data_IF_974140374579
#
_entry.id   IF_974140374579
#
_cell.length_a   1.000
_cell.length_b   1.000
_cell.length_c   1.000
_cell.angle_alpha   90.00
_cell.angle_beta   90.00
_cell.angle_gamma   90.00
#
_symmetry.space_group_name_H-M   'P 1'
#
loop_
_entity.id
_entity.type
_entity.pdbx_description
1 polymer ?
#
# COMPACT_ATOMS: atom_id res chain seq x y z
N UNK A 1 3.73 20.31 -27.84
CA UNK A 1 3.86 18.89 -27.34
C UNK A 1 4.80 19.41 -26.02
N UNK A 2 3.85 18.41 -25.03
CA UNK A 2 4.50 18.76 -23.59
C UNK A 2 5.68 17.71 -23.87
N UNK A 3 6.87 17.62 -23.23
CA UNK A 3 7.91 16.48 -23.47
C UNK A 3 7.94 15.79 -21.86
N UNK A 4 6.74 14.52 -22.01
CA UNK A 4 6.87 13.79 -20.72
C UNK A 4 8.27 13.03 -20.72
N UNK A 5 8.89 12.43 -21.88
CA UNK A 5 9.72 11.52 -22.04
C UNK A 5 11.50 12.42 -20.90
N UNK A 6 11.29 13.68 -21.28
CA UNK A 6 12.47 14.47 -20.45
C UNK A 6 12.03 14.36 -19.06
N UNK A 7 10.72 14.23 -18.27
CA UNK A 7 10.51 13.90 -17.16
C UNK A 7 10.69 12.53 -16.53
N UNK A 8 10.69 12.02 -17.22
CA UNK A 8 11.31 10.29 -17.34
C UNK A 8 12.16 9.69 -17.50
N UNK A 9 13.15 10.65 -17.53
CA UNK A 9 14.27 10.00 -18.56
C UNK A 9 15.45 9.70 -17.28
N UNK A 10 15.58 10.29 -16.19
CA UNK A 10 15.83 10.16 -14.94
C UNK A 10 15.89 8.96 -14.18
N UNK A 11 14.48 8.00 -14.60
CA UNK A 11 13.97 6.98 -13.81
C UNK A 11 14.43 5.80 -14.23
N UNK A 12 15.13 4.86 -13.71
CA UNK A 12 15.50 3.34 -14.44
C UNK A 12 13.93 2.35 -14.67
N UNK A 13 13.01 2.82 -15.78
CA UNK A 13 12.13 2.44 -16.56
C UNK A 13 13.13 1.57 -17.75
N UNK A 14 12.09 0.67 -17.80
CA UNK A 14 12.26 -0.38 -19.09
C UNK A 14 11.79 0.52 -20.35
N UNK A 15 12.86 0.52 -21.23
CA UNK A 15 12.44 1.11 -22.21
C UNK A 15 10.35 1.07 -23.01
N UNK A 16 10.28 -0.15 -22.79
CA UNK A 16 8.64 -0.12 -22.88
C UNK A 16 7.44 0.11 -22.29
N UNK A 17 7.69 0.37 -20.87
CA UNK A 17 7.54 0.97 -19.75
C UNK A 17 7.51 2.61 -20.08
N UNK A 18 9.06 3.02 -20.10
CA UNK A 18 9.12 4.67 -20.58
C UNK A 18 8.06 5.13 -21.58
N UNK A 19 8.01 4.32 -22.69
CA UNK A 19 7.50 4.35 -23.89
C UNK A 19 5.74 4.38 -24.15
N UNK A 20 5.51 3.58 -23.32
CA UNK A 20 3.25 3.28 -23.04
C UNK A 20 3.22 4.43 -22.07
N UNK A 21 4.00 4.70 -21.11
CA UNK A 21 3.36 5.82 -19.94
C UNK A 21 3.56 7.34 -20.48
N UNK A 22 4.75 7.18 -21.66
CA UNK A 22 4.62 8.45 -22.16
C UNK A 22 3.97 8.65 -22.87
N UNK A 23 3.43 7.37 -23.77
CA UNK A 23 2.23 7.86 -24.79
C UNK A 23 0.97 7.80 -23.76
N UNK A 24 0.89 7.37 -22.61
CA UNK A 24 -0.36 7.75 -22.00
C UNK A 24 -0.25 9.08 -21.70
N UNK A 25 0.54 9.56 -21.05
CA UNK A 25 0.47 11.02 -20.40
C UNK A 25 0.60 12.31 -21.84
N UNK A 26 0.87 11.74 -22.58
CA UNK A 26 0.29 12.64 -24.12
C UNK A 26 -0.46 12.74 -24.84
N UNK A 27 -1.56 11.85 -24.18
CA UNK A 27 -3.07 11.26 -24.18
C UNK A 27 -3.86 11.68 -23.53
N UNK A 28 -3.41 11.39 -22.18
CA UNK A 28 -4.58 12.23 -21.63
C UNK A 28 -4.26 13.96 -21.94
N UNK A 29 -3.03 14.63 -22.36
CA UNK A 29 -3.02 16.61 -22.18
C UNK A 29 -3.84 16.05 -23.81
N UNK A 30 -4.07 15.27 -24.37
CA UNK A 30 -4.48 15.70 -25.74
C UNK A 30 -6.15 15.67 -25.32
N UNK A 31 -6.55 14.36 -24.25
CA UNK A 31 -8.03 14.30 -23.96
C UNK A 31 -8.78 15.32 -22.76
N UNK A 32 -7.68 15.53 -21.83
CA UNK A 32 -7.95 16.37 -21.03
C UNK A 32 -7.94 18.01 -21.07
N UNK A 33 -8.26 19.07 -21.26
CA UNK A 33 -8.16 20.19 -21.38
C UNK A 33 -7.65 21.13 -20.12
N UNK A 34 -6.78 22.16 -20.29
CA UNK A 34 -6.42 22.65 -18.85
C UNK A 34 -7.37 23.05 -17.75
N UNK A 35 -8.03 23.27 -18.45
CA UNK A 35 -9.21 22.96 -16.78
C UNK A 35 -9.63 21.97 -16.55
N UNK A 36 -9.56 20.33 -16.92
CA UNK A 36 -10.31 19.46 -16.83
C UNK A 36 -9.16 18.60 -15.71
N UNK A 37 -8.10 19.16 -15.35
CA UNK A 37 -7.44 18.87 -14.55
C UNK A 37 -5.83 19.43 -13.69
N UNK A 38 -5.95 19.38 -12.48
CA UNK A 38 -4.97 20.46 -11.68
C UNK A 38 -3.58 19.87 -11.57
N UNK A 39 -3.32 18.27 -11.67
CA UNK A 39 -2.19 17.97 -11.92
C UNK A 39 -2.04 16.33 -12.52
N UNK A 40 -0.73 15.96 -12.53
CA UNK A 40 -0.55 14.39 -12.60
C UNK A 40 0.34 14.02 -11.40
N UNK A 41 0.32 13.12 -10.90
CA UNK A 41 1.77 12.72 -10.22
C UNK A 41 2.10 11.41 -10.38
N UNK A 42 3.01 11.39 -10.52
CA UNK A 42 3.75 9.42 -10.68
C UNK A 42 3.66 8.95 -9.14
N UNK A 43 4.16 7.91 -8.36
CA UNK A 43 4.19 7.73 -7.04
C UNK A 43 4.75 6.35 -7.04
N UNK A 44 4.45 5.99 -5.40
CA UNK A 44 5.41 4.96 -5.28
C UNK A 44 6.76 4.48 -6.09
N UNK A 45 6.69 2.89 -6.08
CA UNK A 45 7.40 1.62 -6.40
C UNK A 45 8.31 2.41 -7.42
N UNK A 46 7.50 2.65 -8.69
CA UNK A 46 7.88 3.27 -10.09
C UNK A 46 9.26 4.40 -9.74
N UNK A 47 8.95 5.07 -9.17
CA UNK A 47 10.31 6.11 -8.54
C UNK A 47 11.36 4.88 -7.64
N UNK A 48 11.47 3.91 -7.44
CA UNK A 48 13.02 3.43 -7.02
C UNK A 48 13.84 2.86 -7.86
N UNK A 49 14.79 2.72 -7.49
CA UNK A 49 15.91 2.26 -8.41
C UNK A 49 15.48 0.81 -8.97
N UNK A 50 14.76 -0.12 -7.91
CA UNK A 50 14.88 -1.56 -8.10
C UNK A 50 13.47 -1.53 -8.53
N UNK A 51 12.85 -0.64 -9.53
CA UNK A 51 11.50 -1.05 -10.26
C UNK A 51 11.86 -1.94 -11.22
N UNK A 52 10.52 -3.05 -10.76
CA UNK A 52 9.94 -4.37 -11.60
C UNK A 52 8.92 -4.19 -11.78
N UNK A 53 8.17 -4.23 -13.07
CA UNK A 53 6.89 -4.68 -13.49
C UNK A 53 5.86 -6.12 -12.83
N UNK A 54 7.34 -6.83 -12.93
CA UNK A 54 6.78 -8.02 -11.77
C UNK A 54 6.24 -8.17 -10.72
N UNK A 55 6.81 -6.80 -10.10
CA UNK A 55 6.43 -6.71 -8.52
C UNK A 55 5.29 -5.73 -8.10
N UNK A 56 5.67 -4.74 -8.87
CA UNK A 56 4.63 -3.58 -8.61
C UNK A 56 4.33 -3.07 -9.94
N UNK A 57 3.22 -2.52 -9.90
CA UNK A 57 2.15 -1.71 -10.76
C UNK A 57 2.74 -0.06 -11.00
N UNK A 58 2.94 0.60 -11.81
CA UNK A 58 3.20 2.07 -12.46
C UNK A 58 1.70 2.77 -11.76
N UNK A 59 2.14 3.41 -11.00
CA UNK A 59 1.14 4.01 -9.97
C UNK A 59 1.06 5.57 -10.44
N UNK A 60 -0.24 5.94 -10.69
CA UNK A 60 -0.25 7.62 -11.02
C UNK A 60 -1.73 7.53 -10.57
N UNK A 61 -1.34 9.55 -9.72
CA UNK A 61 -2.32 9.84 -9.34
C UNK A 61 -2.88 11.42 -10.67
N UNK A 62 -3.67 11.25 -10.77
CA UNK A 62 -4.69 12.61 -11.60
C UNK A 62 -5.55 13.19 -10.42
N UNK A 63 -4.85 14.54 -10.36
CA UNK A 63 -6.50 15.29 -9.59
C UNK A 63 -7.33 15.74 -10.38
N UNK A 64 -8.02 15.25 -11.48
CA UNK A 64 -9.02 16.37 -11.76
C UNK A 64 -9.95 17.59 -11.23
N UNK A 65 -10.25 18.78 -12.13
CA UNK A 65 -10.86 19.59 -11.38
C UNK A 65 -12.71 18.99 -11.14
N UNK A 66 -13.24 18.06 -11.96
CA UNK A 66 -14.50 17.50 -11.76
C UNK A 66 -14.08 15.60 -12.36
N UNK A 67 -14.46 14.68 -11.54
CA UNK A 67 -14.79 13.39 -11.97
C UNK A 67 -15.75 13.06 -12.16
N UNK A 68 -16.18 12.83 -13.56
CA UNK A 68 -17.47 12.35 -14.49
C UNK A 68 -17.56 11.80 -15.39
N UNK A 69 -18.46 10.78 -15.79
CA UNK A 69 -18.33 9.62 -16.40
C UNK A 69 -17.95 9.92 -17.69
N UNK A 70 -18.24 11.32 -18.09
CA UNK A 70 -18.27 11.34 -19.68
C UNK A 70 -16.11 11.92 -19.54
N UNK A 71 -15.63 12.38 -18.59
CA UNK A 71 -14.21 12.09 -18.72
C UNK A 71 -13.63 10.98 -18.67
N UNK A 72 -13.81 10.21 -17.52
CA UNK A 72 -13.84 8.47 -17.82
C UNK A 72 -13.88 8.27 -18.87
N UNK A 73 -15.02 8.47 -19.70
CA UNK A 73 -15.18 7.77 -20.93
C UNK A 73 -14.24 8.06 -21.99
N UNK A 74 -14.46 9.44 -21.70
CA UNK A 74 -12.68 10.23 -22.93
C UNK A 74 -11.28 9.75 -22.56
N UNK A 75 -10.97 9.48 -21.75
CA UNK A 75 -9.63 8.84 -20.88
C UNK A 75 -9.51 7.28 -21.04
N UNK A 76 -10.59 6.49 -21.18
CA UNK A 76 -10.57 5.09 -20.95
C UNK A 76 -9.93 4.26 -22.44
N UNK A 77 -10.24 5.14 -23.43
CA UNK A 77 -9.18 4.42 -24.20
C UNK A 77 -7.73 4.17 -24.10
N UNK A 78 -6.75 5.03 -23.36
CA UNK A 78 -5.75 4.91 -23.56
C UNK A 78 -5.61 4.39 -22.15
N UNK A 79 -6.31 4.86 -21.22
CA UNK A 79 -6.13 4.53 -20.01
C UNK A 79 -5.88 2.59 -20.43
N UNK A 80 -6.97 1.74 -20.62
CA UNK A 80 -7.43 0.93 -20.88
C UNK A 80 -5.92 -0.25 -21.62
N UNK A 81 -5.50 0.87 -22.47
CA UNK A 81 -4.24 0.33 -23.16
C UNK A 81 -3.14 0.26 -22.35
N UNK A 82 -2.58 1.32 -21.65
CA UNK A 82 -1.54 1.77 -20.29
C UNK A 82 -1.76 0.33 -19.50
N UNK A 83 -3.16 0.34 -18.43
CA UNK A 83 -3.56 -0.55 -17.79
C UNK A 83 -2.98 -2.29 -17.95
N UNK A 84 -3.03 -2.31 -19.06
CA UNK A 84 -2.99 -3.74 -20.46
C UNK A 84 -1.62 -4.06 -20.31
N UNK A 85 -1.01 -3.10 -20.88
CA UNK A 85 0.71 -3.27 -21.24
C UNK A 85 1.87 -3.23 -20.34
N UNK A 86 1.54 -1.77 -19.22
CA UNK A 86 2.41 -1.73 -17.99
C UNK A 86 1.47 -1.83 -16.64
N UNK A 87 0.56 -2.62 -16.76
CA UNK A 87 -0.39 -2.60 -15.36
C UNK A 87 0.13 -0.92 -14.71
N UNK A 88 -0.91 0.09 -15.12
CA UNK A 88 -1.03 1.29 -15.11
C UNK A 88 -1.85 1.09 -14.29
N UNK A 89 -1.78 2.10 -12.69
CA UNK A 89 -3.00 2.12 -11.89
C UNK A 89 -3.12 3.83 -11.74
N UNK A 90 -4.59 3.87 -12.47
CA UNK A 90 -4.82 5.64 -11.85
C UNK A 90 -5.38 5.30 -10.74
N UNK A 91 -5.50 6.69 -10.12
CA UNK A 91 -6.04 6.70 -9.04
C UNK A 91 -6.57 8.61 -9.46
N UNK A 92 -7.98 8.46 -9.80
CA UNK A 92 -8.56 9.86 -10.12
C UNK A 92 -9.36 10.01 -9.38
N UNK A 93 -8.78 11.35 -8.79
CA UNK A 93 -9.92 11.91 -7.91
C UNK A 93 -10.12 13.58 -8.12
N UNK A 94 -10.82 14.04 -7.16
CA UNK A 94 -10.81 15.34 -6.98
C UNK A 94 -9.71 16.22 -5.87
N UNK A 95 -9.43 17.15 -5.74
CA UNK A 95 -8.32 17.87 -4.51
C UNK A 95 -9.42 17.79 -3.41
N UNK A 96 -10.58 18.00 -3.58
CA UNK A 96 -11.78 18.10 -2.20
C UNK A 96 -12.12 16.67 -2.03
N UNK A 97 -12.19 15.62 -2.56
CA UNK A 97 -12.13 14.29 -2.56
C UNK A 97 -11.19 13.56 -1.94
N UNK A 98 -9.86 14.03 -2.17
CA UNK A 98 -8.85 13.84 -1.45
C UNK A 98 -8.43 14.29 0.46
N UNK A 99 -9.16 15.48 -0.15
CA UNK A 99 -9.71 16.12 1.54
C UNK A 99 -9.66 15.09 2.45
N UNK A 100 -11.07 14.98 1.73
CA UNK A 100 -12.66 14.62 2.51
C UNK A 100 -12.30 13.04 3.17
N UNK A 101 -11.23 12.58 2.10
CA UNK A 101 -11.06 10.78 2.39
C UNK A 101 -9.51 10.29 2.92
N UNK A 102 -9.34 11.98 3.31
CA UNK A 102 -7.66 11.48 3.64
C UNK A 102 -7.85 10.78 5.65
N UNK A 103 -9.24 10.39 6.00
CA UNK A 103 -9.78 9.53 7.08
C UNK A 103 -9.76 8.17 6.63
N UNK A 104 -10.00 7.97 5.64
CA UNK A 104 -11.03 6.99 5.00
C UNK A 104 -9.74 6.00 4.28
N UNK A 105 -8.58 7.19 4.09
CA UNK A 105 -7.59 6.04 2.64
C UNK A 105 -6.34 6.69 3.28
N UNK A 106 -6.02 7.08 4.88
CA UNK A 106 -4.28 7.71 5.26
C UNK A 106 -3.41 7.43 5.00
N UNK A 107 -3.17 5.77 4.72
CA UNK A 107 -2.28 4.97 4.51
C UNK A 107 -1.63 5.37 3.01
N UNK A 108 -2.78 5.22 1.92
CA UNK A 108 -2.86 5.60 0.28
C UNK A 108 -2.09 6.60 0.05
N UNK A 109 -2.65 7.91 0.98
CA UNK A 109 -2.08 9.37 0.83
C UNK A 109 -0.64 9.55 1.07
N UNK A 110 -0.42 8.77 2.39
CA UNK A 110 0.90 8.89 3.10
C UNK A 110 2.52 8.10 2.28
N UNK A 111 1.65 6.86 1.57
CA UNK A 111 2.51 6.36 -0.20
C UNK A 111 2.51 7.40 -1.04
N UNK A 112 1.53 8.08 -1.46
CA UNK A 112 1.58 8.96 -2.60
C UNK A 112 2.93 9.93 -1.91
N UNK A 113 2.40 10.77 -0.64
CA UNK A 113 3.21 11.63 -0.28
C UNK A 113 4.73 11.58 -0.02
N UNK A 114 5.27 10.04 0.69
CA UNK A 114 6.68 9.80 0.77
C UNK A 114 7.57 9.57 -0.90
N UNK A 115 7.07 9.31 -1.58
CA UNK A 115 7.87 9.09 -2.40
C UNK A 115 6.88 9.44 -4.08
N UNK A 116 6.83 10.69 -4.55
CA UNK A 116 6.09 11.32 -5.30
C UNK A 116 6.72 12.39 -6.68
N UNK A 117 6.19 12.42 -7.50
CA UNK A 117 7.05 13.18 -8.73
C UNK A 117 5.96 13.73 -9.33
N UNK A 118 5.61 15.06 -9.61
CA UNK A 118 4.54 15.85 -10.48
C UNK A 118 5.32 15.83 -11.79
N UNK A 119 4.23 15.62 -12.89
CA UNK A 119 4.85 15.12 -13.89
C UNK A 119 3.94 16.62 -15.18
N UNK A 120 2.88 16.67 -14.26
CA UNK A 120 2.44 18.58 -15.03
C UNK A 120 1.71 18.94 -13.68
N UNK A 121 1.31 20.06 -14.40
CA UNK A 121 0.34 21.24 -12.65
C UNK A 121 1.30 21.14 -11.76
N UNK A 122 0.44 22.00 -10.23
CA UNK A 122 0.47 22.11 -9.54
C UNK A 122 1.02 21.11 -8.12
N UNK A 123 2.16 21.45 -7.71
CA UNK A 123 2.14 20.63 -6.53
C UNK A 123 1.07 20.64 -5.25
N UNK A 124 0.13 20.04 -5.35
CA UNK A 124 -0.91 20.24 -4.55
C UNK A 124 -0.88 19.16 -3.63
N UNK A 125 0.56 18.17 -3.56
CA UNK A 125 1.03 16.71 -2.80
C UNK A 125 1.58 17.52 -1.15
N UNK A 126 2.62 18.72 -1.88
CA UNK A 126 3.37 19.47 -0.81
C UNK A 126 2.51 19.97 0.10
N UNK A 127 1.64 20.50 0.01
CA UNK A 127 0.92 21.34 1.17
C UNK A 127 -0.62 20.05 1.62
N UNK A 128 -0.58 19.27 1.27
CA UNK A 128 -1.43 18.23 1.56
C UNK A 128 -1.35 17.43 3.10
N UNK A 129 -2.15 17.60 4.21
CA UNK A 129 -2.06 16.92 5.37
C UNK A 129 -2.71 15.58 5.47
N UNK A 130 -2.49 15.02 6.49
CA UNK A 130 -3.10 13.53 7.01
C UNK A 130 -2.71 13.84 8.01
N UNK A 131 -4.34 14.23 9.02
CA UNK A 131 -3.99 14.34 10.29
C UNK A 131 -3.43 12.77 11.08
N UNK A 132 -2.37 12.80 11.96
CA UNK A 132 -1.73 11.78 12.53
C UNK A 132 -2.56 11.17 13.44
N UNK A 133 -4.28 11.68 13.73
CA UNK A 133 -5.28 10.94 13.88
C UNK A 133 -5.63 9.94 13.36
N UNK A 134 -6.18 10.16 12.16
CA UNK A 134 -6.35 9.17 11.12
C UNK A 134 -5.43 7.53 10.89
N UNK A 135 -4.25 8.22 10.74
CA UNK A 135 -3.19 7.16 10.49
C UNK A 135 -3.34 6.32 12.04
N UNK A 136 -3.40 6.65 12.81
CA UNK A 136 -3.64 5.88 14.22
C UNK A 136 -5.24 5.09 14.44
N UNK A 137 -6.00 5.69 14.04
CA UNK A 137 -7.59 4.90 13.89
C UNK A 137 -7.28 4.07 13.03
N UNK A 138 -6.68 4.46 11.80
CA UNK A 138 -6.68 3.54 10.77
C UNK A 138 -5.50 2.00 11.04
N UNK A 139 -5.08 2.17 11.75
CA UNK A 139 -3.87 0.96 12.64
C UNK A 139 -4.75 0.26 13.43
N UNK A 140 -5.37 1.02 14.00
CA UNK A 140 -6.01 0.58 15.33
C UNK A 140 -7.17 -0.64 14.47
N UNK A 141 -8.30 -0.15 13.71
CA UNK A 141 -9.29 -0.39 12.86
C UNK A 141 -8.36 -1.83 11.76
N UNK A 142 -7.55 -1.53 11.54
CA UNK A 142 -6.52 -2.61 11.20
C UNK A 142 -6.10 -3.69 11.82
N UNK A 143 -5.69 -3.85 12.89
CA UNK A 143 -5.63 -4.37 13.81
C UNK A 143 -6.51 -5.31 14.54
N UNK A 144 -7.29 -4.55 14.61
CA UNK A 144 -8.82 -5.07 15.08
C UNK A 144 -9.22 -5.80 14.53
N UNK A 145 -9.55 -5.04 12.82
CA UNK A 145 -10.15 -6.64 12.03
C UNK A 145 -9.22 -7.82 11.52
N UNK A 146 -8.15 -7.11 11.96
CA UNK A 146 -7.26 -8.96 11.18
C UNK A 146 -7.84 -10.07 12.74
N UNK A 147 -7.59 -9.10 14.07
CA UNK A 147 -8.16 -10.19 15.04
C UNK A 147 -9.22 -10.72 14.59
N UNK A 148 -10.54 -10.10 14.55
CA UNK A 148 -12.18 -10.69 14.48
C UNK A 148 -11.38 -11.91 13.12
N UNK A 149 -10.91 -11.32 11.94
CA UNK A 149 -10.65 -12.61 11.06
C UNK A 149 -9.99 -13.59 11.56
N UNK A 150 -9.36 -13.52 12.10
CA UNK A 150 -8.16 -14.45 12.81
C UNK A 150 -9.23 -15.43 13.58
N UNK A 151 -9.94 -15.35 14.26
CA UNK A 151 -11.06 -15.66 15.32
C UNK A 151 -11.85 -16.54 14.72
N UNK A 152 -12.27 -15.96 13.20
CA UNK A 152 -13.67 -16.56 12.50
C UNK A 152 -13.07 -17.62 11.44
N UNK A 153 -11.74 -17.33 11.29
CA UNK A 153 -10.73 -18.21 10.52
C UNK A 153 -9.99 -19.67 11.29
N UNK A 154 -10.19 -19.47 12.43
CA UNK A 154 -9.59 -20.74 13.63
C UNK A 154 -11.26 -21.31 14.02
N UNK A 155 -12.14 -20.90 13.72
CA UNK A 155 -12.94 -21.96 13.89
C UNK A 155 -13.46 -22.01 12.39
N UNK A 156 -13.54 -21.93 11.33
CA UNK A 156 -13.83 -22.47 9.96
C UNK A 156 -12.43 -23.54 9.78
N UNK A 157 -10.83 -23.56 10.55
CA UNK A 157 -10.08 -24.33 10.05
C UNK A 157 -10.16 -25.29 11.46
N UNK A 158 -9.89 -25.37 12.26
CA UNK A 158 -9.93 -26.11 13.30
C UNK A 158 -10.71 -27.47 13.64
N UNK A 159 -10.35 -28.53 13.39
CA UNK A 159 -9.16 -28.74 13.88
C UNK A 159 -7.87 -29.36 12.96
N UNK A 160 -8.26 -29.11 11.70
CA UNK A 160 -7.77 -28.89 10.63
C UNK A 160 -6.09 -28.76 10.71
N UNK A 161 -5.36 -29.10 10.89
CA UNK A 161 -3.87 -28.55 10.68
C UNK A 161 -3.34 -27.94 9.54
N UNK A 162 -3.76 -28.56 8.19
CA UNK A 162 -3.07 -28.33 7.14
C UNK A 162 -4.10 -27.21 6.81
N UNK A 163 -5.49 -26.84 7.05
CA UNK A 163 -6.27 -25.62 6.61
C UNK A 163 -6.07 -24.54 7.44
N UNK A 164 -5.83 -24.48 8.66
CA UNK A 164 -5.05 -23.62 9.60
C UNK A 164 -3.93 -23.64 9.42
N UNK A 165 -2.71 -23.83 9.30
CA UNK A 165 -1.50 -23.63 8.70
C UNK A 165 -1.62 -22.58 7.77
N UNK A 166 -2.43 -23.34 6.56
CA UNK A 166 -1.97 -22.64 5.04
C UNK A 166 -3.15 -21.19 5.32
N UNK A 167 -3.83 -20.84 6.51
CA UNK A 167 -4.92 -19.61 6.81
C UNK A 167 -3.43 -19.00 7.31
N UNK A 168 -3.10 -19.27 8.45
CA UNK A 168 -2.19 -18.25 9.31
C UNK A 168 -0.83 -18.01 8.37
N UNK A 169 -0.54 -19.02 7.37
CA UNK A 169 0.96 -18.56 6.71
C UNK A 169 0.50 -17.49 5.48
N UNK A 170 -1.03 -17.56 5.33
CA UNK A 170 -1.23 -16.24 4.24
C UNK A 170 -1.25 -15.09 4.75
N UNK A 171 -1.31 -14.80 6.10
CA UNK A 171 -1.26 -13.90 6.76
C UNK A 171 0.10 -12.57 7.20
N UNK A 172 1.04 -13.91 6.85
CA UNK A 172 2.75 -13.25 7.57
C UNK A 172 2.61 -12.03 6.77
N UNK A 173 2.55 -12.04 5.21
CA UNK A 173 2.66 -10.61 4.62
C UNK A 173 1.88 -9.41 4.99
N UNK A 174 0.49 -9.87 5.35
CA UNK A 174 0.11 -8.43 5.91
C UNK A 174 0.40 -8.19 6.83
N UNK A 175 0.86 -9.16 7.93
CA UNK A 175 0.97 -8.97 9.63
C UNK A 175 2.37 -7.98 9.55
N UNK A 176 3.32 -8.75 9.19
CA UNK A 176 4.69 -7.53 8.77
C UNK A 176 4.72 -6.42 7.96
N UNK A 177 3.77 -6.29 7.14
CA UNK A 177 3.32 -5.03 6.39
C UNK A 177 2.92 -3.67 7.16
N UNK A 178 1.41 -4.25 8.27
CA UNK A 178 0.90 -3.29 9.65
C UNK A 178 2.04 -3.01 10.23
N UNK A 179 3.23 -4.25 10.92
CA UNK A 179 3.83 -3.77 11.75
C UNK A 179 4.91 -3.28 11.33
N UNK A 180 5.11 -2.87 10.16
CA UNK A 180 6.45 -1.91 9.80
C UNK A 180 5.76 -0.55 9.91
N UNK A 181 4.37 -0.45 8.85
CA UNK A 181 3.62 0.47 8.79
C UNK A 181 3.76 1.38 10.08
N UNK A 182 2.80 0.81 10.99
CA UNK A 182 3.07 1.58 12.39
C UNK A 182 4.07 1.58 12.82
N UNK A 183 4.89 0.82 13.15
CA UNK A 183 6.50 1.01 13.76
C UNK A 183 7.09 2.16 12.86
N UNK A 184 7.14 2.59 11.71
CA UNK A 184 7.38 3.68 11.07
C UNK A 184 6.24 5.00 11.65
N UNK A 185 5.14 4.87 11.42
CA UNK A 185 4.34 5.79 11.66
C UNK A 185 4.35 6.57 13.06
N UNK A 186 4.74 5.40 14.41
CA UNK A 186 4.97 5.66 15.91
C UNK A 186 6.09 6.51 15.99
N UNK A 187 7.57 5.98 15.47
CA UNK A 187 8.94 6.36 15.22
C UNK A 187 9.23 7.94 14.35
N UNK A 188 8.44 7.83 13.77
CA UNK A 188 8.76 8.81 12.42
C UNK A 188 9.80 8.44 12.18
N UNK A 189 10.27 7.22 12.16
CA UNK A 189 11.51 6.98 11.30
C UNK A 189 11.14 5.85 10.28
N UNK A 190 11.42 5.65 9.16
CA UNK A 190 11.80 4.50 8.12
C UNK A 190 12.09 3.51 8.95
N UNK A 191 11.64 2.38 8.52
CA UNK A 191 12.64 1.21 8.51
C UNK A 191 12.63 0.24 7.74
N UNK A 192 14.31 0.46 6.73
CA UNK A 192 14.43 -0.37 5.45
C UNK A 192 14.31 -2.16 5.65
N UNK A 193 14.52 -2.39 6.78
CA UNK A 193 14.42 -4.14 7.45
C UNK A 193 12.92 -4.36 7.58
N UNK A 194 12.39 -5.41 7.82
CA UNK A 194 11.19 -5.24 8.43
C UNK A 194 11.73 -6.03 10.06
N UNK A 195 12.81 -6.30 10.10
CA UNK A 195 13.83 -6.68 11.32
C UNK A 195 13.74 -5.61 12.19
N UNK A 196 14.40 -4.73 12.02
CA UNK A 196 14.23 -3.20 12.41
C UNK A 196 12.92 -2.63 12.91
N UNK A 197 11.82 -3.22 12.36
CA UNK A 197 10.49 -2.44 12.56
C UNK A 197 9.95 -3.60 13.53
N UNK A 198 10.38 -4.60 13.86
CA UNK A 198 10.08 -5.47 14.52
C UNK A 198 10.54 -5.95 16.17
N UNK A 199 12.25 -5.22 16.10
CA UNK A 199 12.51 -4.95 17.38
C UNK A 199 12.19 -3.47 17.92
N UNK A 200 11.61 -2.30 17.46
CA UNK A 200 11.41 -1.57 17.63
C UNK A 200 10.04 -1.53 18.78
N UNK A 201 8.63 -2.64 17.65
CA UNK A 201 7.54 -2.66 18.47
C UNK A 201 8.07 -3.78 19.89
N UNK A 202 9.37 -4.38 19.46
CA UNK A 202 9.47 -5.51 20.76
C UNK A 202 10.42 -4.26 21.74
N UNK A 203 10.62 -3.09 21.48
CA UNK A 203 11.20 -2.10 22.44
C UNK A 203 10.11 -1.26 23.15
N UNK A 204 9.35 -1.31 22.55
CA UNK A 204 8.06 -0.70 23.35
C UNK A 204 6.83 -2.10 24.02
N UNK A 205 7.06 -2.86 24.26
CA UNK A 205 6.80 -4.07 25.34
C UNK A 205 6.26 -4.89 24.51
N UNK A 206 5.74 -5.04 23.45
CA UNK A 206 5.37 -6.29 22.64
C UNK A 206 5.91 -7.57 22.09
N UNK A 207 5.63 -8.67 22.44
CA UNK A 207 6.52 -9.59 22.08
C UNK A 207 5.82 -9.83 20.89
N UNK A 208 6.63 -10.03 20.24
CA UNK A 208 6.76 -10.71 18.38
C UNK A 208 6.99 -11.78 18.20
N UNK A 209 7.63 -12.76 19.31
CA UNK A 209 7.82 -14.22 18.82
C UNK A 209 6.81 -15.27 18.44
N UNK A 210 5.46 -14.21 18.47
CA UNK A 210 4.19 -15.25 17.65
C UNK A 210 4.86 -14.75 16.09
N UNK A 211 4.37 -13.96 15.93
CA UNK A 211 4.75 -13.66 14.12
C UNK A 211 5.93 -14.52 14.19
N UNK A 212 7.05 -13.99 14.61
CA UNK A 212 8.48 -14.93 14.52
C UNK A 212 8.59 -16.46 14.20
N UNK A 213 7.38 -17.14 15.20
CA UNK A 213 7.50 -18.53 15.17
C UNK A 213 6.64 -19.23 14.13
N UNK A 214 5.69 -18.29 13.70
CA UNK A 214 5.17 -18.49 12.45
C UNK A 214 5.83 -18.68 11.44
N UNK A 215 6.54 -17.44 11.17
CA UNK A 215 7.44 -18.00 9.76
C UNK A 215 8.69 -18.61 10.25
N UNK A 216 8.90 -18.93 11.22
CA UNK A 216 9.77 -19.85 11.41
C UNK A 216 8.88 -21.76 11.06
N UNK A 217 8.06 -21.95 11.78
CA UNK A 217 7.01 -23.02 11.01
C UNK A 217 6.59 -23.13 9.94
N UNK A 218 6.26 -22.00 8.94
CA UNK A 218 6.72 -21.57 7.83
C UNK A 218 7.39 -22.08 6.98
N UNK A 219 8.72 -21.77 7.39
CA UNK A 219 10.22 -22.55 6.79
C UNK A 219 10.86 -24.22 7.01
N UNK A 220 9.56 -24.23 8.00
CA UNK A 220 10.18 -25.66 8.37
C UNK A 220 9.65 -26.89 7.28
N UNK A 221 10.81 -27.65 7.36
CA UNK A 221 10.16 -29.13 6.37
C UNK A 221 9.35 -30.13 7.38
N UNK A 222 9.05 -29.80 8.50
CA UNK A 222 8.13 -30.61 9.13
C UNK A 222 6.58 -30.16 8.98
N UNK A 223 5.76 -30.56 8.74
CA UNK A 223 4.50 -29.73 8.97
C UNK A 223 3.82 -29.78 10.65
N UNK A 224 3.56 -28.43 10.85
CA UNK A 224 3.19 -28.12 12.08
C UNK A 224 1.91 -28.96 12.33
N UNK A 225 1.45 -29.67 13.66
CA UNK A 225 0.77 -29.85 14.18
C UNK A 225 -0.61 -29.01 14.63
N UNK A 226 -1.73 -29.69 14.53
CA UNK A 226 -3.03 -28.52 14.97
C UNK A 226 -2.69 -27.90 16.36
N UNK A 227 -2.30 -29.20 17.29
CA UNK A 227 -2.01 -28.09 18.85
C UNK A 227 -1.28 -27.05 18.74
N UNK A 228 -0.52 -27.05 17.87
CA UNK A 228 1.04 -25.96 17.98
C UNK A 228 0.28 -24.88 17.20
N UNK A 229 -0.26 -25.23 15.97
CA UNK A 229 -0.85 -23.97 15.34
C UNK A 229 -2.17 -23.23 16.15
N UNK A 230 -2.83 -24.28 16.94
CA UNK A 230 -3.69 -23.70 17.73
C UNK A 230 -2.83 -22.70 18.92
N UNK A 231 -1.91 -22.78 19.21
CA UNK A 231 -1.73 -22.30 20.32
C UNK A 231 -0.47 -20.99 19.93
N UNK A 232 -0.26 -21.36 18.15
CA UNK A 232 0.16 -19.82 17.95
C UNK A 232 -0.94 -18.95 17.36
N UNK A 233 -1.57 -19.35 17.25
CA UNK A 233 -2.84 -18.36 17.12
C UNK A 233 -3.62 -17.52 18.40
N UNK A 234 -3.43 -18.44 19.65
CA UNK A 234 -3.78 -17.68 20.47
C UNK A 234 -2.50 -16.66 20.94
N UNK A 235 -1.51 -16.45 20.63
CA UNK A 235 -0.17 -15.99 20.39
C UNK A 235 -0.31 -14.67 19.74
N UNK A 236 -0.96 -15.12 18.22
CA UNK A 236 -0.96 -14.30 17.73
C UNK A 236 -2.44 -13.16 18.30
N UNK A 237 -3.10 -13.85 18.54
CA UNK A 237 -4.43 -12.75 19.16
C UNK A 237 -3.52 -11.88 20.17
N UNK A 238 -3.56 -12.09 20.92
CA UNK A 238 -2.27 -11.33 22.07
C UNK A 238 -1.35 -10.29 21.65
N UNK A 239 -0.93 -11.05 20.53
CA UNK A 239 -0.10 -10.00 20.33
C UNK A 239 -0.60 -8.82 19.44
N UNK A 240 -1.29 -8.97 18.29
CA UNK A 240 -2.53 -8.04 18.28
C UNK A 240 -3.05 -7.21 19.16
N UNK A 241 -3.68 -7.99 20.16
CA UNK A 241 -4.45 -7.29 21.16
C UNK A 241 -3.75 -6.16 21.69
N UNK A 242 -1.96 -6.45 22.12
CA UNK A 242 -0.84 -5.80 22.57
C UNK A 242 -0.73 -4.56 21.57
N UNK A 243 -0.81 -4.79 20.46
CA UNK A 243 -0.02 -3.79 19.10
C UNK A 243 -1.41 -2.62 19.05
N UNK A 244 -2.73 -3.32 19.40
CA UNK A 244 -3.86 -2.68 19.70
C UNK A 244 -3.89 -1.02 20.55
N UNK A 245 -3.35 -1.71 21.86
CA UNK A 245 -3.43 -1.39 22.76
C UNK A 245 -2.08 -0.27 22.97
N UNK A 246 -1.31 -0.26 22.42
CA UNK A 246 -0.11 0.68 21.51
C UNK A 246 0.10 1.87 20.84
N UNK A 247 -1.19 1.47 20.23
CA UNK A 247 -1.96 2.54 19.05
C UNK A 247 -2.98 3.04 19.92
N UNK A 248 -3.60 2.71 20.88
CA UNK A 248 -4.74 3.94 21.31
C UNK A 248 -4.10 5.07 22.31
#
# INVERSE_FOLDING_TARGET
MRNYIGKLNDLKLGPEVLKELSSFLEGLSMKMADDDFKCFVLYGDVLKEDFSLENSPVNILIIASEVTVALLERIQPIAARAISEIRLEPLIVTYEEMVLSADVFPVKYLEIKKNYRILEGDDLIAGFEIPAENIRLHCEQEMRSFSLKLRNDFLACYPDAGKLGNTLFRYIPDLLSLVKFFAEFTSGQSFPKIADSLNFIKSRGVAIDPLSELIAIRKSQNPPGAAELKQNCGRLIEFMNNLTKLAE
#
